data_IF_158187391784
#
_entry.id   IF_158187391784
#
_cell.length_a   1.000
_cell.length_b   1.000
_cell.length_c   1.000
_cell.angle_alpha   90.00
_cell.angle_beta   90.00
_cell.angle_gamma   90.00
#
_symmetry.space_group_name_H-M   'P 1'
#
loop_
_entity.id
_entity.type
_entity.pdbx_description
1 polymer ?
#
# COMPACT_ATOMS: atom_id res chain seq x y z
N UNK A 1 -11.53 34.71 -0.60
CA UNK A 1 -11.64 33.51 0.40
C UNK A 1 -11.35 32.45 -0.60
N UNK A 2 -10.24 32.00 -0.66
CA UNK A 2 -10.24 30.87 -1.06
C UNK A 2 -10.47 29.57 0.01
N UNK A 3 -11.43 28.57 -0.15
CA UNK A 3 -11.26 27.81 0.22
C UNK A 3 -11.14 26.27 -0.28
N UNK A 4 -9.62 25.72 -0.03
CA UNK A 4 -9.17 24.74 -0.54
C UNK A 4 -9.37 23.31 0.12
N UNK A 5 -10.85 23.10 -0.04
CA UNK A 5 -11.37 21.80 0.33
C UNK A 5 -9.86 20.51 -0.24
N UNK A 6 -9.80 19.59 1.31
CA UNK A 6 -8.86 18.71 0.86
C UNK A 6 -9.70 18.03 -0.07
N UNK A 7 -8.65 17.54 -0.74
CA UNK A 7 -9.78 16.16 -1.70
C UNK A 7 -9.91 14.94 -0.89
N UNK A 8 -11.38 14.61 -0.86
CA UNK A 8 -12.15 13.47 -0.10
C UNK A 8 -11.06 11.89 -0.44
N UNK A 9 -10.64 11.56 0.73
CA UNK A 9 -9.83 10.11 0.56
C UNK A 9 -11.21 9.06 -0.54
N UNK A 10 -10.29 8.49 -0.93
CA UNK A 10 -11.10 7.03 -1.67
C UNK A 10 -11.27 5.72 -0.18
N UNK A 11 -11.73 4.75 -0.90
CA UNK A 11 -11.93 3.78 -0.11
C UNK A 11 -10.68 3.05 -0.19
N UNK A 12 -9.66 2.67 -0.78
CA UNK A 12 -8.18 1.99 -0.80
C UNK A 12 -7.62 2.96 -0.18
N UNK A 13 -7.56 4.36 0.32
CA UNK A 13 -6.56 5.01 0.80
C UNK A 13 -6.73 4.97 2.02
N UNK A 14 -8.21 5.15 2.43
CA UNK A 14 -8.66 5.04 3.64
C UNK A 14 -7.99 3.36 4.27
N UNK A 15 -7.94 2.55 3.81
CA UNK A 15 -7.97 1.14 4.00
C UNK A 15 -6.44 0.92 4.05
N UNK A 16 -5.71 1.64 3.22
CA UNK A 16 -4.24 1.05 3.25
C UNK A 16 -4.06 2.50 4.85
N UNK A 17 -4.46 3.34 5.10
CA UNK A 17 -3.84 4.32 6.54
C UNK A 17 -4.85 3.45 7.81
N UNK A 18 -5.77 3.07 7.18
CA UNK A 18 -6.06 1.97 8.58
C UNK A 18 -5.36 0.99 9.20
N UNK A 19 -5.26 0.11 8.14
CA UNK A 19 -4.16 -1.26 7.81
C UNK A 19 -2.59 -1.05 8.09
N UNK A 20 -2.52 -0.17 7.98
CA UNK A 20 -1.26 0.57 8.13
C UNK A 20 -1.26 0.93 9.96
N UNK A 21 -1.85 1.88 10.57
CA UNK A 21 -2.03 2.30 12.01
C UNK A 21 -2.41 1.04 12.89
N UNK A 22 -3.38 -0.02 12.36
CA UNK A 22 -3.64 -1.02 13.21
C UNK A 22 -2.44 -1.91 13.66
N UNK A 23 -1.52 -2.34 12.83
CA UNK A 23 -0.42 -3.07 12.41
C UNK A 23 0.86 -2.67 12.62
N UNK A 24 1.44 -1.21 12.81
CA UNK A 24 2.64 -0.86 12.78
C UNK A 24 3.49 -1.57 13.66
N UNK A 25 2.91 -1.61 15.09
CA UNK A 25 3.60 -2.13 16.27
C UNK A 25 4.20 -3.61 15.81
N UNK A 26 3.93 -4.70 15.11
CA UNK A 26 3.96 -5.64 14.61
C UNK A 26 4.56 -5.62 13.28
N UNK A 27 4.71 -4.67 12.64
CA UNK A 27 5.73 -4.60 11.42
C UNK A 27 7.20 -4.90 11.67
N UNK A 28 8.01 -5.82 11.23
CA UNK A 28 9.00 -6.22 11.29
C UNK A 28 10.09 -5.12 10.37
N UNK A 29 10.94 -4.86 11.37
CA UNK A 29 12.31 -3.61 10.63
C UNK A 29 12.98 -3.14 11.54
N UNK A 30 13.73 -2.32 11.70
CA UNK A 30 14.83 -1.43 12.25
C UNK A 30 14.28 0.07 12.16
N UNK A 31 14.84 1.02 13.05
CA UNK A 31 14.80 2.67 12.75
C UNK A 31 14.43 2.72 11.29
N UNK A 32 15.44 3.01 10.52
CA UNK A 32 15.63 3.23 9.16
C UNK A 32 14.10 2.63 8.62
N UNK A 33 13.56 1.66 8.61
CA UNK A 33 12.39 0.77 7.91
C UNK A 33 11.37 1.47 8.80
N UNK A 34 11.59 1.74 9.70
CA UNK A 34 10.38 2.34 10.58
C UNK A 34 10.41 4.16 10.03
N UNK A 35 11.00 4.77 9.58
CA UNK A 35 11.28 6.30 8.87
C UNK A 35 10.42 6.00 7.67
N UNK A 36 11.23 5.20 6.87
CA UNK A 36 10.61 4.67 5.73
C UNK A 36 8.97 4.51 5.41
N UNK A 37 8.44 3.97 6.43
CA UNK A 37 7.30 3.52 6.44
C UNK A 37 6.36 4.88 6.94
N UNK A 38 6.45 5.82 7.82
CA UNK A 38 5.95 6.75 8.23
C UNK A 38 6.17 7.77 7.03
N UNK A 39 7.00 8.21 6.19
CA UNK A 39 7.21 8.79 5.37
C UNK A 39 5.96 8.29 4.15
N UNK A 40 5.78 6.84 3.50
CA UNK A 40 4.97 6.52 2.63
C UNK A 40 3.76 6.42 3.19
N UNK A 41 3.45 6.40 4.33
CA UNK A 41 1.86 6.28 4.63
C UNK A 41 1.41 8.11 5.14
N UNK A 42 2.43 9.01 4.89
CA UNK A 42 2.33 10.47 4.98
C UNK A 42 2.40 10.39 3.59
N UNK A 43 2.98 10.04 2.71
CA UNK A 43 2.32 10.62 1.28
C UNK A 43 0.77 9.58 0.88
N UNK A 44 0.93 8.81 1.37
CA UNK A 44 -0.40 8.31 1.28
C UNK A 44 -1.98 9.14 2.03
N UNK A 45 -1.47 9.45 3.25
CA UNK A 45 -2.56 10.66 3.85
C UNK A 45 -2.98 11.58 2.82
N UNK A 46 -1.99 12.44 1.96
CA UNK A 46 -2.04 13.54 1.30
C UNK A 46 -2.60 12.88 -0.10
N UNK A 47 -3.29 11.36 -0.30
CA UNK A 47 -3.97 10.99 -2.02
C UNK A 47 -3.10 10.13 -2.57
N UNK A 48 -3.09 8.90 -3.11
CA UNK A 48 -2.83 8.22 -4.39
C UNK A 48 -1.97 8.96 -4.92
N UNK A 49 -1.07 8.57 -5.82
CA UNK A 49 -0.88 9.41 -7.05
C UNK A 49 -1.41 9.32 -8.23
N UNK A 50 -1.77 9.98 -8.90
CA UNK A 50 -2.44 10.26 -10.08
C UNK A 50 -1.28 11.02 -11.55
N UNK A 51 -1.53 10.95 -12.42
CA UNK A 51 -1.31 11.58 -13.96
C UNK A 51 -0.57 13.12 -13.44
N UNK A 52 -1.01 13.37 -12.56
CA UNK A 52 -0.42 15.29 -12.47
C UNK A 52 0.64 15.49 -12.01
N UNK A 53 1.24 14.14 -11.18
CA UNK A 53 2.26 14.21 -10.80
C UNK A 53 3.56 13.84 -12.12
N UNK A 54 4.80 13.96 -12.53
CA UNK A 54 5.28 13.84 -13.17
C UNK A 54 5.80 12.73 -13.38
N UNK A 55 6.39 12.48 -12.07
CA UNK A 55 7.03 10.56 -12.18
C UNK A 55 5.49 9.51 -12.14
N UNK A 56 3.97 9.96 -12.43
CA UNK A 56 2.98 9.29 -12.63
C UNK A 56 2.39 9.19 -14.00
N UNK A 57 2.84 10.44 -14.74
CA UNK A 57 2.41 10.72 -16.31
C UNK A 57 1.70 9.44 -16.42
N UNK A 58 2.16 8.73 -16.75
CA UNK A 58 1.62 7.20 -17.80
C UNK A 58 0.84 6.47 -16.31
N UNK A 59 0.55 6.47 -15.32
CA UNK A 59 0.02 5.77 -14.22
C UNK A 59 -0.45 6.12 -13.09
N UNK A 60 -2.06 6.29 -13.68
CA UNK A 60 -3.14 6.72 -12.25
C UNK A 60 -3.61 5.82 -11.35
N UNK A 61 -2.28 5.72 -10.42
CA UNK A 61 -2.60 4.17 -8.92
C UNK A 61 -3.72 4.96 -8.89
N UNK A 62 -3.96 6.04 -8.04
CA UNK A 62 -5.48 6.49 -7.61
C UNK A 62 -6.74 5.92 -7.93
N UNK A 63 -6.55 5.74 -9.64
CA UNK A 63 -7.89 5.18 -10.82
C UNK A 63 -7.95 4.04 -10.78
N UNK A 64 -6.29 3.43 -10.52
CA UNK A 64 -6.27 1.92 -10.61
C UNK A 64 -6.72 0.97 -9.06
N UNK A 65 -6.05 2.01 -7.94
CA UNK A 65 -6.36 0.97 -6.86
C UNK A 65 -7.77 0.88 -6.17
N UNK A 66 -8.57 0.58 -6.60
CA UNK A 66 -9.92 0.71 -6.15
C UNK A 66 -10.26 -0.11 -4.48
N UNK A 67 -9.81 -0.92 -4.22
CA UNK A 67 -9.94 -1.95 -2.92
C UNK A 67 -8.46 -2.74 -2.61
N UNK A 68 -8.35 -2.66 -1.27
CA UNK A 68 -7.30 -2.91 -0.70
C UNK A 68 -7.64 -4.47 0.66
N UNK A 69 -7.56 -5.55 0.18
CA UNK A 69 -8.00 -6.62 0.97
C UNK A 69 -7.70 -6.06 2.59
N UNK A 70 -8.36 -6.33 3.38
CA UNK A 70 -8.29 -6.41 4.46
C UNK A 70 -6.85 -7.73 4.93
N UNK A 71 -6.38 -7.36 6.07
CA UNK A 71 -5.42 -8.35 6.67
C UNK A 71 -6.01 -10.16 7.57
N UNK A 72 -5.63 -11.16 6.81
CA UNK A 72 -5.93 -12.38 7.38
C UNK A 72 -5.38 -12.73 7.98
N UNK A 73 -5.05 -12.80 9.04
CA UNK A 73 -3.65 -13.39 10.37
C UNK A 73 -3.26 -14.98 10.59
N UNK A 74 -4.66 -15.69 10.04
CA UNK A 74 -4.87 -17.14 9.68
C UNK A 74 -4.30 -17.35 8.10
N UNK A 75 -4.31 -16.70 7.06
CA UNK A 75 -4.55 -16.76 6.25
C UNK A 75 -3.04 -17.52 5.81
N UNK A 76 -3.21 -18.76 4.87
CA UNK A 76 -2.02 -19.51 4.75
C UNK A 76 -2.01 -19.46 2.74
N UNK A 77 -0.89 -18.75 2.62
CA UNK A 77 -0.31 -18.74 1.20
C UNK A 77 0.05 -19.99 0.39
N UNK A 78 -0.83 -20.17 -0.91
CA UNK A 78 -0.46 -21.65 -1.42
C UNK A 78 0.52 -21.27 -2.16
N UNK A 79 1.63 -22.75 -1.80
CA UNK A 79 2.54 -22.57 -2.63
C UNK A 79 1.80 -22.83 -4.12
N UNK A 80 2.84 -22.58 -4.89
CA UNK A 80 2.41 -23.20 -6.59
C UNK A 80 3.83 -23.75 -7.03
N UNK A 81 3.30 -24.61 -7.60
CA UNK A 81 5.00 -25.30 -8.46
C UNK A 81 5.51 -24.16 -9.21
N UNK A 82 7.22 -24.57 -9.35
CA UNK A 82 7.93 -23.25 -9.85
C UNK A 82 7.23 -23.76 -11.16
N UNK A 83 7.46 -22.69 -12.19
CA UNK A 83 7.43 -22.91 -13.69
C UNK A 83 8.74 -22.96 -14.67
N UNK A 84 10.08 -22.63 -13.85
CA UNK A 84 10.97 -23.81 -14.44
C UNK A 84 11.32 -24.49 -13.47
N UNK A 85 12.11 -25.41 -13.40
CA UNK A 85 12.49 -26.19 -12.57
C UNK A 85 13.95 -25.34 -12.06
N UNK A 86 14.07 -25.79 -10.54
CA UNK A 86 14.77 -25.50 -9.41
C UNK A 86 14.90 -23.66 -9.65
N UNK A 87 13.39 -23.29 -10.14
CA UNK A 87 13.22 -21.71 -9.46
C UNK A 87 12.64 -21.62 -8.02
N UNK A 88 13.19 -20.41 -7.66
CA UNK A 88 12.75 -20.22 -6.32
C UNK A 88 11.25 -19.74 -6.01
N UNK A 89 10.03 -20.05 -5.58
CA UNK A 89 8.50 -19.71 -5.76
C UNK A 89 8.54 -19.17 -4.08
N UNK A 90 7.99 -17.58 -4.00
CA UNK A 90 7.76 -17.40 -2.64
C UNK A 90 6.53 -16.75 -2.97
N UNK A 91 5.10 -17.74 -1.99
CA UNK A 91 4.22 -17.71 -1.71
C UNK A 91 3.57 -16.20 -0.72
N UNK A 92 3.28 -15.07 -0.95
CA UNK A 92 3.29 -13.81 -0.37
C UNK A 92 1.65 -13.57 -0.23
N UNK A 93 1.44 -13.25 1.18
CA UNK A 93 -0.16 -12.79 1.66
C UNK A 93 0.14 -11.22 1.69
N UNK A 94 -0.74 -10.30 1.92
CA UNK A 94 -0.83 -9.00 2.01
C UNK A 94 -0.93 -8.82 3.76
#
# INVERSE_FOLDING_TARGET
MNMHAQPQRTLAETALIDAFGERLSQLPGDGAVMVKRDDAIEAIKHGLPTRRVESWHYTDLRRLLTSVPAFEAAAVAKALAPVLEGSAVLPVLN
#
